data_IF_010254842007
#
_entry.id   IF_010254842007
#
_cell.length_a   1.000
_cell.length_b   1.000
_cell.length_c   1.000
_cell.angle_alpha   90.00
_cell.angle_beta   90.00
_cell.angle_gamma   90.00
#
_symmetry.space_group_name_H-M   'P 1'
#
loop_
_entity.id
_entity.type
_entity.pdbx_description
1 polymer ?
#
# COMPACT_ATOMS: atom_id res chain seq x y z
N UNK A 1 46.69 11.10 34.18
CA UNK A 1 46.07 11.92 32.92
C UNK A 1 44.88 11.77 33.23
N UNK A 2 44.74 13.54 32.91
CA UNK A 2 43.81 14.71 33.89
C UNK A 2 42.31 14.41 32.62
N UNK A 3 41.89 14.46 33.66
CA UNK A 3 40.16 14.90 32.86
C UNK A 3 39.49 15.64 31.61
N UNK A 4 40.49 16.63 31.59
CA UNK A 4 40.34 17.67 30.66
C UNK A 4 41.04 17.14 29.49
N UNK A 5 42.00 16.01 29.11
CA UNK A 5 42.45 15.39 28.24
C UNK A 5 41.53 14.14 27.84
N UNK A 6 40.29 13.60 28.25
CA UNK A 6 39.48 12.82 28.17
C UNK A 6 38.31 13.58 27.59
N UNK A 7 38.13 14.97 28.05
CA UNK A 7 36.67 16.00 27.56
C UNK A 7 37.34 16.19 26.34
N UNK A 8 38.59 16.68 26.02
CA UNK A 8 38.76 17.08 24.90
C UNK A 8 39.18 16.02 23.49
N UNK A 9 38.99 14.84 24.06
CA UNK A 9 39.46 13.62 22.76
C UNK A 9 38.01 13.18 22.81
N UNK A 10 36.66 13.27 23.23
CA UNK A 10 35.85 13.32 22.92
C UNK A 10 34.80 14.39 22.45
N UNK A 11 35.36 15.46 22.66
CA UNK A 11 34.70 16.99 22.30
C UNK A 11 35.67 17.00 20.66
N UNK A 12 37.18 16.27 20.42
CA UNK A 12 37.29 16.59 19.16
C UNK A 12 36.46 15.39 18.57
N UNK A 13 36.46 14.23 19.14
CA UNK A 13 35.54 12.62 18.37
C UNK A 13 34.01 13.44 17.98
N UNK A 14 33.69 14.30 18.51
CA UNK A 14 31.74 15.24 18.52
C UNK A 14 31.82 15.82 17.60
N UNK A 15 33.25 16.76 17.31
CA UNK A 15 33.48 18.20 16.77
C UNK A 15 34.13 18.28 15.35
N UNK A 16 34.18 16.48 14.53
CA UNK A 16 34.55 16.22 13.19
C UNK A 16 33.32 15.71 12.87
N UNK A 17 32.12 16.92 12.90
CA UNK A 17 31.26 16.95 12.18
C UNK A 17 32.39 17.42 10.14
N UNK A 18 32.56 17.40 10.26
CA UNK A 18 32.71 17.09 8.59
C UNK A 18 31.14 17.75 7.95
N UNK A 19 31.39 18.60 7.52
CA UNK A 19 29.97 19.20 6.45
C UNK A 19 30.14 18.10 5.46
N UNK A 20 29.27 17.29 5.25
CA UNK A 20 29.03 15.97 4.41
C UNK A 20 29.25 17.07 3.25
N UNK A 21 30.37 15.99 2.62
CA UNK A 21 30.77 17.20 1.21
C UNK A 21 29.80 16.77 0.24
N UNK A 22 29.54 18.32 -0.65
CA UNK A 22 27.93 18.58 -1.44
C UNK A 22 28.28 17.06 -2.69
N UNK A 23 29.72 16.96 -2.68
CA UNK A 23 30.35 15.17 -3.34
C UNK A 23 29.94 13.99 -3.00
N UNK A 24 29.67 13.66 -1.15
CA UNK A 24 29.03 12.69 -0.89
C UNK A 24 28.06 12.61 -0.73
N UNK A 25 27.54 13.50 -0.69
CA UNK A 25 25.90 13.84 -0.71
C UNK A 25 24.76 13.55 -2.33
N UNK A 26 25.64 14.15 -3.37
CA UNK A 26 25.66 13.50 -4.38
C UNK A 26 25.78 12.92 -5.41
N UNK A 27 27.46 11.67 -4.87
CA UNK A 27 27.55 10.24 -4.49
C UNK A 27 26.16 9.42 -4.70
N UNK A 28 25.75 9.63 -3.55
CA UNK A 28 24.86 8.84 -3.05
C UNK A 28 23.41 9.47 -3.52
N UNK A 29 22.84 10.13 -3.17
CA UNK A 29 21.73 10.28 -4.16
C UNK A 29 21.60 9.93 -5.88
N UNK A 30 22.70 9.23 -6.34
CA UNK A 30 23.20 9.11 -7.94
C UNK A 30 22.80 7.70 -7.51
N UNK A 31 23.10 7.11 -6.56
CA UNK A 31 23.38 5.39 -6.31
C UNK A 31 22.04 4.69 -6.85
N UNK A 32 21.83 3.23 -7.49
CA UNK A 32 21.35 2.85 -8.40
C UNK A 32 20.91 1.63 -6.81
N UNK A 33 19.67 1.69 -6.39
CA UNK A 33 19.08 0.58 -5.48
C UNK A 33 19.25 -1.02 -5.46
N UNK A 34 19.06 -0.65 -6.92
CA UNK A 34 19.59 -2.42 -7.40
C UNK A 34 20.62 -3.08 -7.51
N UNK A 35 21.75 -2.26 -7.80
CA UNK A 35 23.17 -2.72 -7.26
C UNK A 35 23.70 -2.57 -5.96
N UNK A 36 23.02 -1.93 -5.06
CA UNK A 36 23.14 -1.21 -3.68
C UNK A 36 22.65 -1.79 -2.93
N UNK A 37 22.44 -3.02 -1.73
CA UNK A 37 21.75 -3.20 -0.47
C UNK A 37 21.11 -1.92 -0.37
N UNK A 38 20.35 -2.39 0.80
CA UNK A 38 19.50 -1.58 1.85
C UNK A 38 20.41 -1.38 3.23
N UNK A 39 21.15 -2.30 3.41
CA UNK A 39 22.55 -2.13 4.63
C UNK A 39 23.31 -1.57 4.25
N UNK A 40 23.66 -1.75 2.71
CA UNK A 40 25.01 -0.91 2.21
C UNK A 40 24.65 1.01 2.07
N UNK A 41 23.26 0.74 1.79
CA UNK A 41 22.97 2.26 1.47
C UNK A 41 23.30 2.84 2.98
N UNK A 42 22.40 2.34 3.97
CA UNK A 42 22.49 2.23 5.45
C UNK A 42 23.76 3.18 5.69
N UNK A 43 24.80 1.81 5.63
CA UNK A 43 26.21 2.35 6.23
C UNK A 43 26.81 3.79 5.21
N UNK A 44 26.80 3.75 4.09
CA UNK A 44 27.17 5.00 3.47
C UNK A 44 26.42 6.15 3.78
N UNK A 45 25.25 5.99 4.42
CA UNK A 45 24.88 7.38 4.91
C UNK A 45 24.93 7.57 6.37
N UNK A 46 25.59 6.66 6.95
CA UNK A 46 25.43 6.58 8.51
C UNK A 46 25.70 7.66 9.22
N UNK A 47 26.82 8.71 8.42
CA UNK A 47 27.18 9.86 8.78
C UNK A 47 26.03 11.21 8.63
N UNK A 48 24.86 10.85 7.69
CA UNK A 48 24.33 11.78 7.37
C UNK A 48 23.17 12.44 8.65
N UNK A 49 22.28 13.33 8.80
CA UNK A 49 21.31 13.80 9.54
C UNK A 49 20.56 13.21 9.05
N UNK A 50 19.49 13.50 9.49
CA UNK A 50 18.09 12.46 9.23
C UNK A 50 17.41 13.36 8.20
N UNK A 51 17.38 15.08 7.89
CA UNK A 51 16.99 15.36 6.76
C UNK A 51 17.71 14.95 5.24
N UNK A 52 18.90 14.90 5.48
CA UNK A 52 19.89 14.34 4.53
C UNK A 52 19.59 12.98 3.98
N UNK A 53 19.57 12.32 4.84
CA UNK A 53 19.49 10.61 4.74
C UNK A 53 18.01 10.90 4.00
N UNK A 54 16.63 11.19 4.47
CA UNK A 54 15.81 11.44 3.48
C UNK A 54 15.83 11.90 2.32
N UNK A 55 16.92 12.96 2.05
CA UNK A 55 16.37 13.54 1.04
C UNK A 55 17.56 13.02 -0.06
N UNK A 56 18.93 12.31 0.47
CA UNK A 56 19.00 11.37 -0.34
C UNK A 56 18.91 10.47 -0.94
N UNK A 57 17.57 9.53 0.27
CA UNK A 57 16.95 7.89 -0.08
C UNK A 57 15.80 8.39 -1.25
N UNK A 58 15.24 9.81 -1.25
CA UNK A 58 14.56 9.57 -1.81
C UNK A 58 14.95 10.37 -3.48
N UNK A 59 16.24 10.69 -3.58
CA UNK A 59 16.98 11.24 -4.81
C UNK A 59 17.24 9.97 -5.62
N UNK A 60 18.05 8.62 -4.70
CA UNK A 60 18.49 7.33 -4.97
C UNK A 60 16.93 6.59 -5.73
N UNK A 61 16.19 6.51 -4.69
CA UNK A 61 15.32 5.15 -4.55
C UNK A 61 14.16 5.24 -5.44
N UNK A 62 13.54 7.00 -5.67
CA UNK A 62 12.79 7.24 -6.39
C UNK A 62 13.12 8.30 -7.64
N UNK A 63 14.53 9.22 -7.94
CA UNK A 63 14.91 9.93 -8.90
C UNK A 63 14.56 11.17 -8.79
N UNK A 64 13.78 11.46 -6.87
CA UNK A 64 13.18 12.75 -7.31
C UNK A 64 13.40 13.21 -5.70
N UNK A 65 13.23 14.37 -5.52
CA UNK A 65 13.15 15.50 -4.74
C UNK A 65 12.05 15.13 -3.38
N UNK A 66 12.12 15.16 -2.28
CA UNK A 66 11.48 14.98 -1.06
C UNK A 66 10.72 16.23 -1.35
N UNK A 67 9.25 16.40 -0.49
CA UNK A 67 8.41 16.84 -0.29
C UNK A 67 8.89 17.62 0.88
N UNK A 68 8.30 18.80 0.98
CA UNK A 68 8.48 19.32 2.87
C UNK A 68 7.68 18.72 3.84
N UNK A 69 6.27 18.21 3.34
CA UNK A 69 5.35 17.14 4.18
C UNK A 69 6.03 15.61 4.53
N UNK A 70 6.59 15.12 3.17
CA UNK A 70 7.20 14.15 3.86
C UNK A 70 8.89 13.77 4.38
N UNK A 71 9.36 15.19 4.14
CA UNK A 71 10.53 15.35 4.88
C UNK A 71 10.38 15.37 6.24
N UNK A 72 9.47 16.28 6.79
CA UNK A 72 8.74 16.31 8.07
C UNK A 72 8.10 15.09 8.77
N UNK A 73 7.50 14.17 8.05
CA UNK A 73 7.14 12.85 8.47
C UNK A 73 7.86 12.01 8.65
N UNK A 74 8.97 11.90 8.03
CA UNK A 74 10.37 11.06 7.49
C UNK A 74 10.80 11.05 8.98
N UNK A 75 11.37 12.39 8.86
CA UNK A 75 12.58 12.68 10.26
C UNK A 75 11.71 12.70 11.54
N UNK A 76 10.35 13.28 11.80
CA UNK A 76 9.98 12.83 12.95
C UNK A 76 10.04 11.24 13.31
N UNK A 77 9.55 10.66 12.23
CA UNK A 77 9.46 9.06 12.48
C UNK A 77 10.76 8.36 12.96
N UNK A 78 11.79 8.83 12.43
CA UNK A 78 12.93 8.12 13.09
C UNK A 78 13.32 8.97 14.18
N UNK A 79 12.87 10.39 14.54
CA UNK A 79 13.33 10.89 15.72
C UNK A 79 12.77 9.86 16.77
N UNK A 80 11.62 9.49 16.64
CA UNK A 80 10.55 8.44 17.40
C UNK A 80 11.41 7.06 17.76
N UNK A 81 11.97 7.20 17.71
CA UNK A 81 13.02 5.63 17.62
C UNK A 81 12.76 4.21 16.74
N UNK A 82 12.34 4.94 15.29
CA UNK A 82 12.62 3.71 14.36
C UNK A 82 13.46 4.07 13.44
N UNK A 83 13.87 2.93 13.40
CA UNK A 83 15.13 2.50 12.39
C UNK A 83 15.06 3.34 10.59
N UNK A 84 15.84 4.16 10.41
CA UNK A 84 16.09 4.47 9.04
C UNK A 84 15.93 3.18 7.89
N UNK A 85 16.07 2.26 8.15
CA UNK A 85 16.03 1.07 7.19
C UNK A 85 14.35 1.06 6.66
N UNK A 86 13.68 1.70 7.61
CA UNK A 86 11.97 1.77 7.24
C UNK A 86 11.51 2.76 6.00
N UNK A 87 12.13 4.07 6.11
CA UNK A 87 12.65 4.28 5.23
C UNK A 87 12.69 3.59 3.34
N UNK A 88 14.16 3.35 3.44
CA UNK A 88 14.49 2.64 2.26
C UNK A 88 13.30 1.58 1.53
N UNK A 89 12.51 0.72 2.66
CA UNK A 89 11.74 -0.32 2.65
C UNK A 89 10.33 0.47 2.25
N UNK A 90 10.21 1.36 2.57
CA UNK A 90 8.87 2.22 2.43
C UNK A 90 9.38 2.61 1.20
N UNK A 91 10.21 3.01 0.57
CA UNK A 91 10.67 4.06 -1.20
C UNK A 91 10.26 2.82 -2.00
N UNK A 92 11.04 1.47 -1.55
CA UNK A 92 10.92 0.20 -2.65
C UNK A 92 9.69 0.12 -2.94
N UNK A 93 8.53 -0.15 -1.81
CA UNK A 93 7.50 -0.36 -2.24
C UNK A 93 6.29 0.89 -2.48
N UNK A 94 6.47 2.16 -3.37
CA UNK A 94 6.34 3.16 -4.05
C UNK A 94 5.91 3.04 -5.42
N UNK A 95 4.75 2.99 -5.96
CA UNK A 95 4.44 2.75 -8.07
C UNK A 95 5.94 3.24 -8.50
N UNK A 96 6.31 4.35 -8.29
CA UNK A 96 7.32 5.36 -8.86
C UNK A 96 8.69 4.80 -8.45
N UNK A 97 9.06 3.93 -7.72
CA UNK A 97 10.02 2.87 -7.36
C UNK A 97 10.19 1.35 -8.40
N UNK A 98 8.90 0.46 -8.72
CA UNK A 98 8.86 -0.24 -9.21
C UNK A 98 8.62 0.12 -10.58
N UNK A 99 8.31 1.64 -10.84
CA UNK A 99 8.44 1.46 -12.75
C UNK A 99 9.55 2.14 -13.07
N UNK A 100 10.36 2.46 -12.32
CA UNK A 100 12.03 3.00 -12.44
C UNK A 100 12.71 1.62 -12.03
N UNK A 101 12.69 0.63 -11.42
CA UNK A 101 13.03 -0.05 -11.69
C UNK A 101 12.74 -1.86 -12.13
N UNK A 102 11.49 -2.14 -12.40
CA UNK A 102 10.67 -3.24 -12.84
C UNK A 102 11.79 -4.24 -13.81
N UNK A 103 11.70 -5.20 -13.61
CA UNK A 103 12.59 -6.42 -14.34
C UNK A 103 11.61 -6.41 -15.32
N UNK A 104 10.90 -5.72 -15.61
CA UNK A 104 9.82 -6.54 -17.29
C UNK A 104 10.82 -6.67 -18.85
N UNK A 105 11.99 -5.77 -18.64
CA UNK A 105 13.15 -5.85 -19.69
C UNK A 105 14.08 -6.41 -19.80
N UNK A 106 14.81 -7.26 -18.60
CA UNK A 106 15.88 -8.18 -18.27
C UNK A 106 15.71 -9.60 -18.77
N UNK A 107 14.16 -9.66 -18.48
CA UNK A 107 14.04 -11.30 -18.56
C UNK A 107 13.54 -11.63 -20.23
N UNK A 108 12.26 -10.27 -20.74
CA UNK A 108 12.33 -10.79 -22.38
C UNK A 108 13.33 -10.40 -23.29
N UNK A 109 14.87 -9.83 -22.98
CA UNK A 109 15.33 -9.76 -24.13
C UNK A 109 16.40 -11.10 -24.37
N UNK A 110 16.56 -11.90 -23.49
CA UNK A 110 16.94 -13.19 -23.32
C UNK A 110 16.30 -14.35 -24.31
N UNK A 111 15.02 -14.38 -23.65
CA UNK A 111 13.83 -15.34 -23.83
C UNK A 111 13.48 -14.88 -25.43
N UNK A 112 13.79 -14.29 -26.39
CA UNK A 112 13.51 -14.02 -27.71
C UNK A 112 14.84 -14.48 -28.79
N UNK A 113 15.52 -15.00 -28.11
CA UNK A 113 16.77 -15.04 -29.28
C UNK A 113 16.70 -16.49 -29.71
N UNK A 114 15.44 -17.54 -29.60
CA UNK A 114 15.43 -18.59 -30.47
C UNK A 114 14.16 -18.20 -31.03
N UNK A 115 15.13 -18.31 -33.00
CA UNK A 115 14.15 -17.75 -34.35
C UNK A 115 12.85 -19.00 -34.14
N UNK A 116 13.17 -20.07 -33.51
CA UNK A 116 12.23 -21.33 -34.06
C UNK A 116 10.47 -21.49 -33.11
N UNK A 117 9.46 -20.90 -33.81
CA UNK A 117 8.15 -20.36 -33.48
C UNK A 117 7.46 -21.76 -33.16
N UNK A 118 8.00 -22.97 -33.17
CA UNK A 118 7.02 -24.36 -32.48
C UNK A 118 7.54 -24.21 -31.01
N UNK A 119 9.24 -24.28 -30.58
CA UNK A 119 9.56 -24.25 -29.09
C UNK A 119 8.80 -23.55 -28.39
N UNK A 120 8.88 -22.41 -29.07
CA UNK A 120 8.08 -21.45 -28.21
C UNK A 120 6.23 -21.42 -27.52
N UNK A 121 5.65 -21.87 -28.71
CA UNK A 121 4.09 -22.33 -28.45
C UNK A 121 4.28 -23.27 -27.79
N UNK A 122 5.18 -24.41 -27.58
CA UNK A 122 5.19 -25.58 -26.90
C UNK A 122 5.28 -25.20 -25.53
N UNK A 123 6.38 -24.02 -25.03
CA UNK A 123 6.86 -23.36 -23.90
C UNK A 123 5.71 -22.47 -23.42
N UNK A 124 5.19 -22.11 -23.96
CA UNK A 124 3.58 -21.15 -23.62
C UNK A 124 2.69 -22.42 -23.00
N UNK A 125 2.75 -22.87 -23.58
CA UNK A 125 1.23 -24.06 -24.12
C UNK A 125 1.66 -24.89 -22.28
N UNK A 126 2.87 -25.42 -22.58
CA UNK A 126 3.51 -26.11 -20.92
C UNK A 126 3.39 -24.93 -19.95
N UNK A 127 4.02 -23.70 -19.84
CA UNK A 127 3.84 -22.84 -18.80
C UNK A 127 2.29 -22.40 -18.35
N UNK A 128 1.25 -22.46 -19.86
CA UNK A 128 -0.04 -22.67 -18.77
C UNK A 128 -0.25 -23.87 -18.34
N UNK A 129 -0.26 -24.60 -18.80
CA UNK A 129 -0.86 -25.77 -18.24
C UNK A 129 -0.31 -26.16 -16.83
N UNK A 130 0.97 -25.68 -16.44
CA UNK A 130 2.01 -25.33 -15.28
C UNK A 130 1.14 -24.13 -14.42
N UNK A 131 1.09 -23.12 -14.42
CA UNK A 131 0.42 -22.61 -14.19
C UNK A 131 -1.05 -22.72 -13.50
N UNK A 132 -1.93 -23.64 -14.39
CA UNK A 132 -3.44 -24.25 -13.94
C UNK A 132 -2.54 -25.30 -13.14
N UNK A 133 -1.99 -26.05 -12.98
CA UNK A 133 -2.25 -27.53 -12.27
C UNK A 133 -1.09 -26.91 -10.59
N UNK A 134 -0.08 -26.09 -10.61
CA UNK A 134 0.83 -25.88 -9.88
C UNK A 134 -0.15 -24.14 -9.02
N UNK A 135 -0.39 -23.37 -9.82
CA UNK A 135 -1.22 -22.06 -9.21
C UNK A 135 -2.55 -22.41 -9.37
N UNK A 136 -3.44 -23.15 -8.40
CA UNK A 136 -4.79 -22.90 -8.03
C UNK A 136 -5.37 -21.74 -7.82
N UNK A 137 -4.20 -20.81 -7.70
CA UNK A 137 -4.43 -19.15 -7.10
C UNK A 137 -5.25 -19.05 -7.70
N UNK A 138 -6.46 -18.51 -8.32
CA UNK A 138 -7.26 -17.15 -8.88
C UNK A 138 -6.55 -16.20 -8.23
N UNK A 139 -5.82 -15.15 -9.00
CA UNK A 139 -5.02 -14.05 -8.43
C UNK A 139 -6.10 -13.19 -8.95
N UNK A 140 -6.21 -12.10 -8.33
CA UNK A 140 -7.40 -11.26 -7.88
C UNK A 140 -6.17 -9.85 -8.24
N UNK A 141 -6.26 -8.78 -9.40
CA UNK A 141 -5.99 -7.29 -9.13
C UNK A 141 -6.65 -6.72 -8.67
N UNK A 142 -6.65 -5.62 -8.11
CA UNK A 142 -7.80 -4.38 -7.88
C UNK A 142 -6.96 -3.34 -8.73
N UNK A 143 -8.07 -2.86 -9.35
CA UNK A 143 -7.72 -1.87 -10.59
C UNK A 143 -7.76 -0.61 -10.01
N UNK A 144 -9.51 -0.07 -9.44
CA UNK A 144 -9.22 1.45 -8.58
C UNK A 144 -10.76 1.00 -7.69
N UNK A 145 -10.56 1.77 -6.81
CA UNK A 145 -11.53 2.01 -5.58
C UNK A 145 -12.12 3.31 -5.64
N UNK A 146 -13.72 3.58 -5.88
CA UNK A 146 -13.98 4.41 -6.49
C UNK A 146 -15.77 4.87 -5.31
N UNK A 147 -15.46 5.93 -4.03
CA UNK A 147 -16.39 6.36 -3.24
C UNK A 147 -17.28 7.21 -3.77
N UNK A 148 -18.43 6.50 -3.82
CA UNK A 148 -19.66 6.88 -4.46
C UNK A 148 -20.46 8.33 -3.39
N UNK A 149 -20.35 8.06 -2.24
CA UNK A 149 -20.65 9.34 -1.12
C UNK A 149 -20.28 10.80 -1.42
N UNK A 150 -21.43 11.46 -2.38
CA UNK A 150 -21.05 12.78 -2.20
C UNK A 150 -20.31 13.58 -1.09
N UNK A 151 -20.01 14.30 -0.98
CA UNK A 151 -19.51 15.18 0.39
C UNK A 151 -20.86 15.14 1.24
N UNK A 152 -21.59 15.69 1.08
CA UNK A 152 -22.97 16.42 1.39
C UNK A 152 -24.39 15.10 1.20
N UNK A 153 -24.25 14.09 2.21
CA UNK A 153 -25.62 13.28 2.24
C UNK A 153 -25.83 13.44 3.87
N UNK A 154 -27.32 13.43 3.82
CA UNK A 154 -28.19 13.58 5.17
C UNK A 154 -27.80 12.54 5.99
N UNK A 155 -27.74 11.09 5.82
CA UNK A 155 -27.61 10.03 6.04
C UNK A 155 -26.81 9.87 6.66
N UNK A 156 -25.35 9.91 6.50
CA UNK A 156 -24.12 9.12 6.08
C UNK A 156 -23.16 10.28 6.52
N UNK A 157 -22.35 9.59 7.64
CA UNK A 157 -21.10 10.88 8.24
C UNK A 157 -20.12 10.36 7.69
N UNK A 158 -19.83 9.26 7.78
CA UNK A 158 -18.76 8.63 7.12
C UNK A 158 -18.58 7.49 6.18
N UNK A 159 -17.36 7.58 5.17
CA UNK A 159 -17.31 5.39 5.19
C UNK A 159 -15.84 5.26 4.52
N UNK A 160 -14.98 4.20 5.00
CA UNK A 160 -13.41 3.82 3.90
C UNK A 160 -13.75 2.63 3.73
N UNK A 161 -12.97 2.14 3.27
CA UNK A 161 -12.77 0.89 2.70
C UNK A 161 -10.89 0.67 3.09
N UNK A 162 -10.64 -0.55 3.80
CA UNK A 162 -9.13 -0.89 4.76
C UNK A 162 -8.62 -1.30 3.24
N UNK A 163 -9.49 -2.65 3.13
CA UNK A 163 -8.91 -3.37 2.23
C UNK A 163 -10.51 -3.84 1.30
N UNK A 164 -9.84 -4.12 -0.09
CA UNK A 164 -8.63 -4.14 -0.69
C UNK A 164 -8.40 -2.69 -0.87
N UNK A 165 -6.65 -2.74 -1.36
CA UNK A 165 -6.76 -0.98 -1.79
C UNK A 165 -6.47 -1.50 -3.12
N UNK A 166 -6.45 -0.34 -4.20
CA UNK A 166 -6.14 0.26 -5.65
C UNK A 166 -4.57 -0.55 -5.65
N UNK A 167 -4.41 -1.60 -6.85
CA UNK A 167 -3.05 -2.30 -6.96
C UNK A 167 -3.07 -3.61 -6.27
N UNK A 168 -3.74 -3.82 -5.30
CA UNK A 168 -3.08 -4.95 -4.47
C UNK A 168 -3.94 -6.22 -5.06
N UNK A 169 -2.64 -7.12 -5.28
CA UNK A 169 -2.70 -8.68 -6.06
C UNK A 169 -2.82 -9.37 -4.97
N UNK A 170 -4.13 -10.24 -4.97
CA UNK A 170 -4.44 -11.34 -3.82
C UNK A 170 -4.13 -12.40 -4.27
N UNK A 171 -3.37 -13.22 -4.27
CA UNK A 171 -2.94 -14.48 -4.65
C UNK A 171 -3.20 -15.80 -3.64
N UNK A 172 -4.72 -15.19 -3.10
CA UNK A 172 -5.41 -16.34 -2.20
C UNK A 172 -6.71 -16.62 -3.07
N UNK A 173 -7.40 -17.20 -2.18
CA UNK A 173 -8.31 -18.23 -3.06
C UNK A 173 -9.99 -17.02 -2.40
N UNK A 174 -9.57 -16.68 -1.16
CA UNK A 174 -10.39 -15.04 -1.04
C UNK A 174 -10.22 -14.07 -0.93
N UNK A 175 -11.20 -13.00 -1.56
CA UNK A 175 -10.95 -11.73 -1.00
C UNK A 175 -11.51 -10.78 -0.08
N UNK A 176 -10.79 -10.21 0.93
CA UNK A 176 -11.33 -9.88 2.04
C UNK A 176 -11.17 -8.16 1.75
N UNK A 177 -12.69 -7.72 1.74
CA UNK A 177 -13.36 -6.82 1.28
C UNK A 177 -13.42 -6.02 3.37
N UNK A 178 -12.66 -5.06 3.60
CA UNK A 178 -13.09 -4.79 4.81
C UNK A 178 -13.32 -3.35 4.79
N UNK A 179 -13.87 -2.52 6.26
CA UNK A 179 -13.98 -1.29 5.86
C UNK A 179 -14.79 -0.79 7.28
N UNK A 180 -15.23 0.80 7.01
CA UNK A 180 -16.31 1.28 8.02
C UNK A 180 -17.12 1.76 7.68
N UNK A 181 -18.12 2.16 8.02
CA UNK A 181 -19.18 3.20 7.54
C UNK A 181 -20.17 3.35 9.01
N UNK A 182 -20.56 4.39 8.96
CA UNK A 182 -20.70 5.70 10.05
C UNK A 182 -22.07 6.25 9.80
N UNK A 183 -23.34 5.96 9.86
CA UNK A 183 -24.75 6.92 9.48
C UNK A 183 -25.13 8.28 10.38
N UNK A 184 -25.43 9.05 10.14
CA UNK A 184 -25.34 10.37 11.00
C UNK A 184 -26.39 10.20 11.90
N UNK A 185 -27.99 9.05 11.59
CA UNK A 185 -28.52 8.76 12.57
C UNK A 185 -28.36 7.64 13.65
N UNK A 186 -28.92 7.28 14.15
CA UNK A 186 -28.54 6.15 14.97
C UNK A 186 -29.91 4.90 14.55
N UNK A 187 -29.37 4.56 13.56
CA UNK A 187 -30.33 3.49 12.46
C UNK A 187 -29.51 2.19 12.58
N UNK A 188 -30.08 1.13 12.10
CA UNK A 188 -29.67 -0.14 11.93
C UNK A 188 -29.38 -0.19 10.43
N UNK A 189 -28.09 -0.54 10.29
CA UNK A 189 -27.40 -0.57 8.79
C UNK A 189 -26.77 -2.48 8.35
N UNK A 190 -26.58 -2.45 7.17
CA UNK A 190 -26.38 -3.83 6.96
C UNK A 190 -25.51 -3.12 5.51
N UNK A 191 -24.12 -3.71 5.36
CA UNK A 191 -23.27 -3.42 4.26
C UNK A 191 -23.58 -4.64 3.37
N UNK A 192 -23.94 -4.42 1.92
CA UNK A 192 -24.57 -5.43 0.78
C UNK A 192 -23.57 -5.34 0.04
N UNK A 193 -22.69 -6.48 -0.72
CA UNK A 193 -22.16 -6.44 -1.94
C UNK A 193 -22.81 -6.75 -2.71
N UNK A 194 -22.54 -6.06 -3.80
CA UNK A 194 -23.34 -6.95 -5.12
C UNK A 194 -22.34 -7.14 -6.37
N UNK A 195 -22.43 -8.03 -7.56
CA UNK A 195 -22.05 -8.20 -8.79
C UNK A 195 -22.66 -6.67 -9.40
N UNK A 196 -21.98 -5.75 -9.42
CA UNK A 196 -22.81 -4.52 -10.01
C UNK A 196 -23.40 -4.47 -11.59
N UNK A 197 -22.91 -5.56 -12.39
CA UNK A 197 -23.28 -5.82 -13.74
C UNK A 197 -24.63 -6.86 -13.99
N UNK A 198 -24.37 -7.72 -12.94
CA UNK A 198 -25.65 -8.73 -12.97
C UNK A 198 -26.38 -8.56 -11.80
N UNK A 199 -26.60 -7.52 -10.94
CA UNK A 199 -26.89 -6.87 -9.34
C UNK A 199 -27.14 -8.11 -8.42
N UNK A 200 -26.62 -9.17 -8.74
CA UNK A 200 -26.24 -9.95 -8.21
C UNK A 200 -25.79 -9.93 -6.78
N UNK A 201 -26.49 -10.25 -5.50
CA UNK A 201 -26.07 -10.39 -4.48
C UNK A 201 -24.68 -11.36 -3.55
N UNK A 202 -23.70 -10.89 -3.16
CA UNK A 202 -22.88 -11.95 -2.98
C UNK A 202 -22.70 -12.15 -1.44
N UNK A 203 -22.93 -10.72 -0.79
CA UNK A 203 -22.84 -10.64 0.41
C UNK A 203 -23.73 -9.97 1.23
N UNK A 204 -24.07 -9.86 2.01
CA UNK A 204 -24.98 -9.02 3.29
C UNK A 204 -23.93 -9.24 4.76
N UNK A 205 -23.24 -8.59 5.09
CA UNK A 205 -23.06 -8.32 6.61
C UNK A 205 -23.38 -7.18 7.63
N UNK A 206 -23.69 -7.41 8.75
CA UNK A 206 -23.89 -6.37 9.56
C UNK A 206 -22.43 -5.20 10.05
N UNK A 207 -22.52 -4.29 10.59
CA UNK A 207 -21.58 -2.98 11.13
C UNK A 207 -21.39 -4.25 12.60
N UNK A 208 -20.58 -4.55 12.77
CA UNK A 208 -19.86 -5.94 13.90
C UNK A 208 -18.74 -5.94 14.45
N UNK A 209 -17.95 -5.09 13.47
CA UNK A 209 -16.43 -4.80 14.02
C UNK A 209 -16.24 -3.52 15.08
N UNK A 210 -15.64 -3.68 16.10
CA UNK A 210 -15.09 -2.90 16.76
C UNK A 210 -14.23 -1.67 15.88
N UNK A 211 -14.23 -0.41 16.10
CA UNK A 211 -13.73 0.85 15.54
C UNK A 211 -13.50 1.98 16.29
N UNK A 212 -12.67 1.88 17.44
CA UNK A 212 -12.39 3.11 18.28
C UNK A 212 -12.11 3.80 18.05
N UNK A 213 -10.90 3.54 16.75
CA UNK A 213 -10.26 5.08 16.17
C UNK A 213 -11.75 5.63 15.66
N UNK A 214 -12.85 5.61 14.60
CA UNK A 214 -13.41 5.85 14.38
C UNK A 214 -14.14 6.88 14.76
N UNK A 215 -14.81 6.04 16.44
CA UNK A 215 -15.56 6.66 17.23
C UNK A 215 -14.96 7.77 17.45
N UNK A 216 -13.15 7.84 17.63
CA UNK A 216 -12.98 8.78 18.29
C UNK A 216 -12.42 9.95 17.21
N UNK A 217 -11.83 9.71 16.26
CA UNK A 217 -12.46 10.99 15.04
C UNK A 217 -13.19 11.75 14.80
N UNK A 218 -14.82 10.91 14.67
CA UNK A 218 -16.46 11.18 14.73
C UNK A 218 -16.65 12.12 16.15
N UNK A 219 -15.69 12.20 17.05
CA UNK A 219 -16.23 12.53 18.71
C UNK A 219 -17.58 11.73 19.12
N UNK A 220 -17.98 10.46 18.01
CA UNK A 220 -19.15 10.04 19.02
C UNK A 220 -19.68 9.24 20.08
N UNK A 221 -20.67 9.95 20.44
CA UNK A 221 -21.01 9.24 22.19
C UNK A 221 -21.40 8.09 21.90
N UNK A 222 -21.03 6.84 21.27
CA UNK A 222 -22.08 5.57 21.60
C UNK A 222 -21.59 5.05 22.32
N UNK A 223 -22.28 4.21 22.97
CA UNK A 223 -21.85 2.98 23.81
C UNK A 223 -21.54 1.39 22.99
N UNK A 224 -21.81 1.48 21.67
CA UNK A 224 -21.54 -0.14 20.67
C UNK A 224 -20.26 0.87 19.75
N UNK A 225 -19.36 0.80 19.75
CA UNK A 225 -18.20 1.01 19.00
C UNK A 225 -17.81 0.73 17.67
N UNK A 226 -19.33 -0.30 17.28
CA UNK A 226 -19.24 -1.43 16.28
C UNK A 226 -19.46 -0.26 14.66
N UNK A 227 -18.44 0.07 14.14
CA UNK A 227 -18.99 0.75 12.94
C UNK A 227 -18.31 -0.36 11.39
N UNK A 228 -17.42 -1.37 11.69
CA UNK A 228 -16.62 -1.51 10.77
C UNK A 228 -17.13 -3.15 10.41
N UNK A 229 -17.11 -3.47 9.43
CA UNK A 229 -17.53 -4.57 8.82
C UNK A 229 -16.18 -5.66 7.63
N UNK A 230 -17.19 -6.89 7.46
CA UNK A 230 -15.88 -7.93 7.33
C UNK A 230 -16.30 -8.84 6.39
N UNK A 231 -15.79 -8.99 5.02
CA UNK A 231 -16.51 -9.23 4.05
C UNK A 231 -14.91 -10.70 3.21
N UNK A 232 -15.76 -12.10 3.36
CA UNK A 232 -14.73 -12.61 2.50
C UNK A 232 -15.42 -12.90 1.26
N UNK A 233 -15.11 -12.76 0.25
CA UNK A 233 -15.51 -13.38 -0.92
C UNK A 233 -14.96 -14.18 -1.71
N UNK A 234 -15.04 -15.78 -1.92
CA UNK A 234 -14.33 -16.48 -2.87
C UNK A 234 -14.52 -16.18 -4.38
N UNK A 235 -12.83 -15.71 -4.64
CA UNK A 235 -12.58 -15.51 -5.91
C UNK A 235 -12.62 -16.43 -7.18
N UNK A 236 -13.33 -17.57 -7.23
CA UNK A 236 -14.20 -18.60 -7.89
C UNK A 236 -15.18 -18.21 -8.24
N UNK A 237 -15.88 -17.25 -7.83
CA UNK A 237 -17.10 -17.18 -8.18
C UNK A 237 -17.61 -15.99 -8.39
N UNK A 238 -16.59 -15.21 -8.59
CA UNK A 238 -16.17 -13.78 -9.57
C UNK A 238 -16.11 -14.18 -11.19
N UNK A 239 -16.38 -13.11 -12.01
CA UNK A 239 -15.97 -12.97 -13.47
C UNK A 239 -14.42 -13.08 -13.58
N UNK A 240 -13.89 -13.19 -14.63
CA UNK A 240 -12.74 -12.94 -14.86
C UNK A 240 -12.38 -11.23 -15.21
N UNK A 241 -13.28 -10.23 -14.77
CA UNK A 241 -13.19 -8.72 -14.82
C UNK A 241 -14.65 -8.05 -14.81
N UNK A 242 -14.35 -7.24 -13.85
CA UNK A 242 -15.62 -6.56 -13.27
C UNK A 242 -15.81 -5.72 -11.93
N UNK A 243 -17.09 -5.01 -11.51
CA UNK A 243 -16.90 -4.07 -10.98
C UNK A 243 -17.96 -4.67 -9.88
N UNK A 244 -17.24 -4.82 -8.26
CA UNK A 244 -18.04 -5.11 -7.14
C UNK A 244 -18.96 -3.54 -6.84
N UNK A 245 -20.14 -3.65 -6.09
CA UNK A 245 -20.49 -2.47 -5.71
C UNK A 245 -20.96 -3.05 -4.31
N UNK A 246 -20.38 -2.29 -3.24
CA UNK A 246 -20.80 -1.90 -1.99
C UNK A 246 -22.03 -1.07 -1.64
N UNK A 247 -23.33 -1.44 -0.83
CA UNK A 247 -24.35 -0.53 -0.67
C UNK A 247 -24.66 -1.05 0.55
N UNK A 248 -24.69 0.51 1.52
CA UNK A 248 -25.58 0.83 2.49
C UNK A 248 -26.90 0.12 2.84
N UNK A 249 -27.48 -0.53 3.61
CA UNK A 249 -29.42 -0.69 3.70
C UNK A 249 -29.59 -0.54 5.18
N UNK A 250 -30.35 0.66 5.01
CA UNK A 250 -30.67 1.03 6.43
C UNK A 250 -32.15 0.18 6.50
N UNK A 251 -32.17 0.03 7.55
CA UNK A 251 -33.13 -1.36 7.60
C UNK A 251 -34.40 -0.99 8.18
N UNK A 252 -34.21 0.56 9.03
CA UNK A 252 -35.59 0.79 9.40
C UNK A 252 -36.62 2.04 8.35
N UNK A 253 -35.77 2.07 6.96
CA UNK A 253 -36.22 2.82 6.05
C UNK A 253 -36.69 1.78 4.66
N UNK A 254 -35.83 0.69 4.59
CA UNK A 254 -35.55 0.18 3.64
C UNK A 254 -34.64 0.61 2.31
N UNK A 255 -33.91 1.78 2.71
CA UNK A 255 -33.19 2.71 1.98
C UNK A 255 -32.20 2.10 1.54
N UNK A 256 -31.58 1.96 -0.06
CA UNK A 256 -30.60 1.59 -0.21
C UNK A 256 -29.60 2.50 -1.02
N UNK A 257 -28.49 2.67 -0.04
CA UNK A 257 -27.60 4.04 -0.97
C UNK A 257 -26.16 3.40 -1.39
N UNK A 258 -25.93 3.46 -2.47
CA UNK A 258 -24.84 3.00 -3.34
C UNK A 258 -23.08 3.77 -2.51
N UNK A 259 -21.93 3.31 -2.01
CA UNK A 259 -21.27 3.80 -1.23
C UNK A 259 -19.90 3.32 -1.68
N UNK A 260 -19.42 2.45 -2.33
CA UNK A 260 -18.10 2.29 -3.52
C UNK A 260 -18.08 1.18 -4.21
N UNK A 261 -17.56 1.31 -5.31
CA UNK A 261 -17.20 0.26 -6.47
C UNK A 261 -15.71 -0.13 -6.40
N UNK A 262 -15.16 -1.20 -6.60
CA UNK A 262 -14.27 -2.31 -6.41
C UNK A 262 -14.10 -2.47 -8.08
N UNK A 263 -13.24 -2.61 -8.79
CA UNK A 263 -12.63 -2.56 -10.10
C UNK A 263 -11.81 -4.06 -9.83
N UNK A 264 -11.64 -4.85 -10.31
CA UNK A 264 -11.08 -6.13 -10.58
C UNK A 264 -10.27 -6.88 -11.95
N UNK A 265 -9.71 -7.31 -11.89
CA UNK A 265 -9.44 -8.51 -13.04
C UNK A 265 -8.35 -9.51 -12.06
N UNK A 266 -9.32 -10.55 -12.64
CA UNK A 266 -8.38 -12.07 -12.07
C UNK A 266 -7.60 -12.10 -13.49
N UNK A 267 -5.96 -12.39 -12.92
CA UNK A 267 -4.62 -13.13 -13.11
C UNK A 267 -4.41 -14.34 -13.34
#
# INVERSE_FOLDING_TARGET
MNQQNFDDFYQNKLNNFYPISSEQFTLVSNLNPMDVSDQDFLRITEKFNNEEFVRAAYKAYLKQEVSQQYLKFWTTDIELKRKRIIVLIALRKTDRFQDIYSIKNIFFSKLFQFENSWILYFCVSLIRLIQKIFFGLNNIKILSIINLIPESTDEILGTWIDHPKKGDKIKQSKLWIAGWFVPKKSQSVTIRLIDKKDKKVLSEVPLIVPRPDVTSFHCLKSTTHLWGFSIYLDIKDLSDQGELQLQAIFKDSQKIVPIIIIKYLKV
#
